data_IF_252838120865
#
_entry.id   IF_252838120865
#
_cell.length_a   1.000
_cell.length_b   1.000
_cell.length_c   1.000
_cell.angle_alpha   90.00
_cell.angle_beta   90.00
_cell.angle_gamma   90.00
#
_symmetry.space_group_name_H-M   'P 1'
#
loop_
_entity.id
_entity.type
_entity.pdbx_description
1 polymer ?
#
# COMPACT_ATOMS: atom_id res chain seq x y z
N UNK A 1 7.63 -11.29 12.41
CA UNK A 1 6.40 -11.55 11.79
C UNK A 1 6.41 -13.14 11.50
N UNK A 2 5.31 -13.48 12.14
CA UNK A 2 5.33 -14.91 11.84
C UNK A 2 4.48 -15.56 10.56
N UNK A 3 5.17 -16.82 10.27
CA UNK A 3 5.03 -17.19 8.89
C UNK A 3 4.60 -18.35 8.58
N UNK A 4 3.42 -18.53 8.22
CA UNK A 4 2.72 -20.40 7.42
C UNK A 4 2.93 -20.23 6.23
N UNK A 5 3.09 -21.45 5.74
CA UNK A 5 2.55 -21.75 4.38
C UNK A 5 1.48 -22.01 3.97
N UNK A 6 0.94 -21.71 2.94
CA UNK A 6 -0.26 -21.98 2.26
C UNK A 6 -0.28 -22.43 0.74
N UNK A 7 -0.22 -23.39 0.42
CA UNK A 7 -0.68 -23.54 -1.03
C UNK A 7 -1.51 -22.80 -2.16
N UNK A 8 -0.79 -22.07 -2.87
CA UNK A 8 -1.29 -21.38 -3.68
C UNK A 8 -1.40 -21.77 -5.40
N UNK A 9 -2.59 -21.72 -6.09
CA UNK A 9 -2.87 -22.23 -7.64
C UNK A 9 -2.67 -20.59 -8.23
N UNK A 10 -1.39 -21.15 -9.25
CA UNK A 10 -0.71 -19.77 -10.03
C UNK A 10 -1.05 -20.58 -11.64
N UNK A 11 -1.05 -19.75 -12.79
CA UNK A 11 -0.41 -20.16 -14.08
C UNK A 11 1.03 -20.78 -13.90
N UNK A 12 1.19 -21.92 -14.88
CA UNK A 12 2.22 -22.33 -14.64
C UNK A 12 2.94 -21.42 -15.40
N UNK A 13 2.85 -20.80 -16.48
CA UNK A 13 3.77 -19.66 -16.98
C UNK A 13 4.73 -18.81 -16.10
N UNK A 14 4.04 -18.99 -14.62
CA UNK A 14 4.68 -17.44 -14.15
C UNK A 14 5.73 -17.67 -13.35
N UNK A 15 5.73 -19.33 -13.07
CA UNK A 15 7.53 -20.28 -12.73
C UNK A 15 8.46 -19.34 -13.24
N UNK A 16 9.05 -19.18 -14.17
CA UNK A 16 10.05 -18.64 -14.38
C UNK A 16 10.35 -17.33 -13.59
N UNK A 17 9.02 -16.09 -13.47
CA UNK A 17 8.85 -15.11 -12.73
C UNK A 17 8.54 -15.23 -11.44
N UNK A 18 8.21 -16.08 -10.72
CA UNK A 18 8.37 -16.25 -9.24
C UNK A 18 9.41 -16.47 -8.30
N UNK A 19 10.04 -15.44 -7.99
CA UNK A 19 11.20 -15.95 -7.33
C UNK A 19 11.22 -16.14 -6.19
N UNK A 20 10.68 -17.95 -6.18
CA UNK A 20 10.59 -18.48 -4.82
C UNK A 20 12.20 -18.36 -4.05
N UNK A 21 12.28 -18.22 -3.08
CA UNK A 21 13.69 -18.65 -2.21
C UNK A 21 13.31 -19.75 -1.72
N UNK A 22 14.75 -20.07 -0.84
CA UNK A 22 13.89 -21.14 0.15
C UNK A 22 13.03 -20.72 1.41
N UNK A 23 12.74 -19.58 1.56
CA UNK A 23 12.17 -19.18 2.46
C UNK A 23 10.78 -18.43 2.36
N UNK A 24 10.17 -18.72 0.87
CA UNK A 24 9.35 -18.30 0.33
C UNK A 24 8.91 -16.94 -0.36
N UNK A 25 7.91 -16.01 -0.45
CA UNK A 25 8.37 -14.56 -1.03
C UNK A 25 9.11 -14.10 -0.56
N UNK A 26 9.57 -13.24 -0.99
CA UNK A 26 10.79 -11.93 -0.99
C UNK A 26 9.87 -10.83 0.01
N UNK A 27 10.88 -9.80 0.75
CA UNK A 27 9.51 -8.68 1.04
C UNK A 27 8.97 -8.27 0.23
N UNK A 28 9.67 -8.01 -1.15
CA UNK A 28 8.56 -6.78 -2.30
C UNK A 28 7.79 -7.88 -2.42
N UNK A 29 7.59 -8.71 -2.88
CA UNK A 29 6.61 -10.20 -3.04
C UNK A 29 5.57 -9.89 -2.08
N UNK A 30 5.80 -9.76 -1.19
CA UNK A 30 4.70 -10.14 -0.01
C UNK A 30 3.78 -8.52 0.44
N UNK A 31 5.16 -7.59 -0.05
CA UNK A 31 4.30 -6.13 -0.23
C UNK A 31 3.58 -6.04 -1.08
N UNK A 32 3.80 -6.27 -2.35
CA UNK A 32 2.78 -6.43 -3.91
C UNK A 32 1.68 -7.04 -3.46
N UNK A 33 1.91 -7.86 -2.87
CA UNK A 33 0.74 -9.08 -2.06
C UNK A 33 -0.62 -8.67 -1.48
N UNK A 34 -0.17 -7.83 -0.53
CA UNK A 34 -0.77 -6.69 0.33
C UNK A 34 -1.17 -5.57 -0.53
N UNK A 35 -0.56 -4.78 -1.86
CA UNK A 35 -0.76 -3.49 -2.24
C UNK A 35 -2.16 -3.65 -2.57
N UNK A 36 -3.07 -4.68 -3.57
CA UNK A 36 -4.57 -4.17 -3.35
C UNK A 36 -5.60 -4.39 -2.66
N UNK A 37 -5.49 -4.64 -1.21
CA UNK A 37 -6.11 -4.72 -0.01
C UNK A 37 -6.01 -3.03 0.60
N UNK A 38 -4.66 -2.90 0.18
CA UNK A 38 -4.42 -1.49 0.39
C UNK A 38 -5.38 -0.58 -0.23
N UNK A 39 -5.06 -0.39 -2.04
CA UNK A 39 -6.01 0.21 -2.77
C UNK A 39 -7.38 0.02 -2.22
N UNK A 40 -7.58 -1.27 -1.85
CA UNK A 40 -9.27 -1.63 -1.69
C UNK A 40 -9.69 -0.67 -0.47
N UNK A 41 -9.08 -0.21 0.26
CA UNK A 41 -9.30 0.42 1.87
C UNK A 41 -9.75 -0.97 2.50
N UNK A 42 -9.25 -1.99 2.42
CA UNK A 42 -9.98 -3.48 3.22
C UNK A 42 -8.42 -3.33 4.55
N UNK A 43 -7.25 -2.76 3.87
CA UNK A 43 -6.71 -2.48 5.07
C UNK A 43 -5.45 -1.32 4.89
N UNK A 44 -5.14 -0.68 6.08
CA UNK A 44 -4.49 0.83 5.80
C UNK A 44 -3.12 0.81 5.84
N UNK A 45 -2.64 1.27 5.30
CA UNK A 45 -0.81 1.00 4.91
C UNK A 45 -0.31 0.95 6.52
N UNK A 46 -0.68 1.05 7.11
CA UNK A 46 -0.28 1.09 8.57
C UNK A 46 -0.41 -0.18 9.33
N UNK A 47 -1.58 -0.80 8.57
CA UNK A 47 -1.87 -2.08 9.10
C UNK A 47 -0.94 -3.30 8.02
N UNK A 48 -0.54 -2.80 6.70
CA UNK A 48 0.02 -3.62 6.25
C UNK A 48 1.72 -3.59 6.25
N UNK A 49 1.85 -2.32 6.70
CA UNK A 49 3.53 -2.60 7.19
C UNK A 49 3.86 -3.22 9.06
N UNK A 50 2.40 -3.04 9.59
CA UNK A 50 2.69 -4.09 10.59
C UNK A 50 3.02 -5.14 10.79
N UNK A 51 2.13 -6.00 9.45
CA UNK A 51 2.44 -7.34 9.06
C UNK A 51 3.49 -7.49 8.56
N UNK A 52 4.03 -6.69 7.72
CA UNK A 52 5.36 -7.12 7.26
C UNK A 52 6.74 -6.52 8.16
N UNK A 53 6.18 -6.03 9.18
CA UNK A 53 7.24 -6.21 10.29
C UNK A 53 8.17 -4.79 9.78
N UNK A 54 7.41 -3.73 9.05
CA UNK A 54 8.59 -2.61 9.08
C UNK A 54 7.73 -1.43 9.51
N UNK A 55 8.46 -0.35 9.56
CA UNK A 55 7.62 0.94 9.32
C UNK A 55 6.53 1.60 8.46
N UNK A 56 5.26 2.24 9.04
CA UNK A 56 4.62 2.77 7.68
C UNK A 56 5.20 3.79 6.71
N UNK A 57 6.35 4.34 7.12
CA UNK A 57 7.26 5.54 6.68
C UNK A 57 8.12 4.56 5.56
N UNK A 58 8.87 3.67 5.76
CA UNK A 58 9.77 2.53 5.55
C UNK A 58 8.75 2.17 4.07
N UNK A 59 7.30 1.60 4.42
CA UNK A 59 6.21 1.01 3.26
C UNK A 59 6.13 1.86 1.77
N UNK A 60 5.43 3.12 2.79
CA UNK A 60 4.97 3.97 1.93
C UNK A 60 6.50 4.30 0.85
N UNK A 61 7.59 4.59 1.41
CA UNK A 61 8.75 5.21 0.47
C UNK A 61 9.32 3.76 -0.38
N UNK A 62 8.75 2.65 0.35
CA UNK A 62 9.28 1.27 -0.78
C UNK A 62 8.07 1.45 -2.24
N UNK A 63 6.87 1.95 -1.78
CA UNK A 63 5.86 1.91 -3.10
C UNK A 63 6.30 2.91 -4.06
N UNK A 64 6.93 4.24 -3.48
CA UNK A 64 7.28 6.13 -3.96
C UNK A 64 8.11 5.03 -4.80
N UNK A 65 9.37 4.53 -4.25
CA UNK A 65 10.18 4.26 -5.68
C UNK A 65 9.55 2.97 -6.79
N UNK A 66 8.80 2.41 -6.65
CA UNK A 66 8.18 1.68 -7.70
C UNK A 66 7.26 2.66 -8.60
N UNK A 67 7.16 3.73 -8.16
CA UNK A 67 6.15 4.24 -8.85
C UNK A 67 4.86 4.43 -8.78
N UNK A 68 4.45 4.61 -7.25
CA UNK A 68 3.29 3.57 -6.72
C UNK A 68 3.02 4.96 -5.36
N UNK A 69 2.43 6.12 -5.62
CA UNK A 69 2.11 7.18 -5.15
C UNK A 69 1.12 6.67 -3.46
N UNK A 70 1.58 7.35 -2.33
CA UNK A 70 0.78 6.95 -1.51
C UNK A 70 -0.29 8.09 -1.56
N UNK A 71 -0.30 9.17 -2.41
CA UNK A 71 -1.62 9.97 -2.26
C UNK A 71 -2.04 10.23 -3.56
N UNK A 72 -2.72 9.67 -4.45
CA UNK A 72 -3.11 9.52 -5.80
C UNK A 72 -4.00 10.05 -6.17
N UNK A 73 -4.01 11.86 -5.89
CA UNK A 73 -5.23 12.75 -6.11
C UNK A 73 -4.54 13.74 -7.21
N UNK A 74 -5.19 13.95 -7.93
CA UNK A 74 -5.41 15.44 -9.01
C UNK A 74 -5.05 16.72 -8.13
N UNK A 75 -4.36 17.84 -9.02
CA UNK A 75 -4.27 18.77 -8.33
C UNK A 75 -5.71 19.41 -8.44
N UNK A 76 -6.78 19.39 -9.38
CA UNK A 76 -7.98 19.54 -8.97
C UNK A 76 -8.25 19.11 -7.96
N UNK A 77 -8.39 18.07 -7.53
CA UNK A 77 -9.21 17.14 -6.51
C UNK A 77 -8.54 18.34 -5.32
N UNK A 78 -7.12 18.17 -5.17
CA UNK A 78 -6.33 18.78 -4.15
C UNK A 78 -7.11 20.50 -4.03
N UNK A 79 -7.07 21.48 -4.88
CA UNK A 79 -7.32 22.34 -4.81
C UNK A 79 -8.68 22.69 -4.56
N UNK A 80 -9.99 21.23 -4.61
CA UNK A 80 -11.18 21.11 -4.08
C UNK A 80 -10.98 21.01 -2.40
N UNK A 81 -10.58 20.56 -1.67
CA UNK A 81 -10.58 20.34 -0.67
C UNK A 81 -9.90 20.93 0.34
N UNK A 82 -9.15 21.84 -0.36
CA UNK A 82 -8.18 23.40 0.52
C UNK A 82 -9.40 24.27 0.25
N UNK A 83 -10.29 24.47 -0.78
CA UNK A 83 -11.24 25.69 -0.74
C UNK A 83 -12.51 25.04 0.00
N UNK A 84 -12.75 23.42 0.72
CA UNK A 84 -13.58 22.93 1.43
C UNK A 84 -13.55 23.66 3.05
N UNK A 85 -12.15 22.99 2.77
CA UNK A 85 -11.12 23.48 4.37
C UNK A 85 -11.40 25.66 4.72
N UNK A 86 -11.12 25.80 3.77
CA UNK A 86 -11.38 27.17 3.93
C UNK A 86 -12.51 27.36 4.54
N UNK A 87 -13.72 27.23 3.98
CA UNK A 87 -15.41 27.59 4.19
C UNK A 87 -16.03 26.99 5.10
N UNK A 88 -15.03 25.78 5.86
CA UNK A 88 -15.54 25.16 7.38
C UNK A 88 -14.66 25.75 8.35
N UNK A 89 -13.34 26.17 8.13
CA UNK A 89 -12.80 27.56 9.10
C UNK A 89 -13.58 28.89 9.41
N UNK A 90 -14.33 29.50 8.09
CA UNK A 90 -15.29 30.18 8.31
C UNK A 90 -16.52 29.99 8.79
N UNK A 91 -16.89 29.00 8.98
CA UNK A 91 -18.07 28.41 9.46
C UNK A 91 -17.75 28.30 11.22
N UNK A 92 -16.76 27.73 11.72
CA UNK A 92 -16.46 27.94 12.69
C UNK A 92 -16.49 28.48 13.74
N UNK A 93 -16.38 30.04 12.78
CA UNK A 93 -15.43 31.12 13.55
C UNK A 93 -17.07 32.35 14.24
N UNK A 94 -18.22 32.01 13.64
CA UNK A 94 -19.55 32.48 13.71
C UNK A 94 -20.06 31.62 14.58
#
# INVERSE_FOLDING_TARGET
MEKITIPVTIPKNMIPYIGLKENGFTFEQNAMLLYPLIQNMIISHGKAAEILGVRKWDLIEFYNKMGIPYINQSHEELDEEIAGFAKLKEKRTV
#
